data_IF_700970483582
#
_entry.id   IF_700970483582
#
_cell.length_a   1.000
_cell.length_b   1.000
_cell.length_c   1.000
_cell.angle_alpha   90.00
_cell.angle_beta   90.00
_cell.angle_gamma   90.00
#
_symmetry.space_group_name_H-M   'P 1'
#
loop_
_entity.id
_entity.type
_entity.pdbx_description
1 polymer ?
#
# COMPACT_ATOMS: atom_id res chain seq x y z
N UNK A 1 40.54 30.76 14.97
CA UNK A 1 39.23 30.69 13.76
C UNK A 1 38.84 29.61 12.78
N UNK A 2 39.17 28.67 12.79
CA UNK A 2 38.56 27.69 11.97
C UNK A 2 37.70 26.36 12.75
N UNK A 3 38.06 26.29 13.82
CA UNK A 3 37.69 25.31 14.87
C UNK A 3 36.15 25.53 15.86
N UNK A 4 35.60 27.05 15.61
CA UNK A 4 34.50 27.65 16.44
C UNK A 4 33.18 27.59 15.45
N UNK A 5 33.30 28.00 14.30
CA UNK A 5 32.25 27.57 13.54
C UNK A 5 31.34 26.46 12.73
N UNK A 6 32.11 25.15 13.31
CA UNK A 6 31.71 24.08 12.65
C UNK A 6 30.50 23.46 14.29
N UNK A 7 29.99 24.13 15.27
CA UNK A 7 29.54 23.81 16.32
C UNK A 7 27.75 24.88 16.32
N UNK A 8 26.90 24.64 15.46
CA UNK A 8 25.98 25.39 15.32
C UNK A 8 25.18 24.82 14.35
N UNK A 9 25.39 23.70 13.82
CA UNK A 9 24.49 22.48 13.09
C UNK A 9 23.35 21.95 14.23
N UNK A 10 22.76 22.96 15.27
CA UNK A 10 21.84 22.64 15.88
C UNK A 10 20.94 21.65 15.73
N UNK A 11 21.02 20.35 16.30
CA UNK A 11 20.44 19.13 16.19
C UNK A 11 18.75 19.82 16.43
N UNK A 12 17.94 20.05 15.16
CA UNK A 12 17.04 20.44 15.36
C UNK A 12 15.95 19.58 16.64
N UNK A 13 15.54 19.74 17.60
CA UNK A 13 14.96 18.32 18.05
C UNK A 13 13.44 18.59 17.45
N UNK A 14 13.49 17.12 17.51
CA UNK A 14 12.04 16.78 16.28
C UNK A 14 10.41 16.71 17.64
N UNK A 15 10.59 17.49 18.53
CA UNK A 15 9.77 17.92 19.55
C UNK A 15 10.04 19.33 19.69
N UNK A 16 9.72 20.74 18.76
CA UNK A 16 9.11 21.73 19.08
C UNK A 16 7.60 21.24 18.44
N UNK A 17 6.62 21.35 19.95
CA UNK A 17 5.21 21.44 19.78
C UNK A 17 4.77 21.72 18.57
N UNK A 18 3.72 20.96 17.91
CA UNK A 18 3.09 21.10 16.54
C UNK A 18 1.69 22.25 16.50
N UNK A 19 2.00 23.07 17.89
CA UNK A 19 0.61 23.99 18.30
C UNK A 19 0.83 24.97 17.23
N UNK A 20 1.63 25.45 16.10
CA UNK A 20 1.88 26.71 16.19
C UNK A 20 1.59 27.18 14.65
N UNK A 21 1.09 26.01 13.91
CA UNK A 21 1.19 25.90 12.20
C UNK A 21 -0.65 26.03 12.11
N UNK A 22 -1.77 27.07 11.86
CA UNK A 22 -2.99 27.26 11.33
C UNK A 22 -2.58 26.80 9.93
N UNK A 23 -2.53 25.70 9.13
CA UNK A 23 -2.70 25.26 8.18
C UNK A 23 -1.24 23.96 7.58
N UNK A 24 -1.55 23.50 6.11
CA UNK A 24 -1.05 23.07 5.94
C UNK A 24 0.38 23.62 5.04
N UNK A 25 1.57 23.44 5.14
CA UNK A 25 2.83 24.41 4.83
C UNK A 25 3.38 23.67 3.24
N UNK A 26 3.99 24.39 2.75
CA UNK A 26 4.14 24.23 1.40
C UNK A 26 4.77 23.21 1.24
N UNK A 27 5.71 22.26 2.06
CA UNK A 27 6.36 21.16 1.90
C UNK A 27 5.15 20.27 2.27
N UNK A 28 4.29 19.88 2.81
CA UNK A 28 3.21 19.59 3.27
C UNK A 28 2.52 18.99 1.58
N UNK A 29 1.86 20.21 1.82
CA UNK A 29 0.90 20.12 0.19
C UNK A 29 1.53 20.14 -0.80
N UNK A 30 3.34 20.00 -1.33
CA UNK A 30 3.82 19.38 -2.12
C UNK A 30 3.48 17.59 -2.02
N UNK A 31 3.80 17.18 -0.99
CA UNK A 31 3.54 16.13 -0.57
C UNK A 31 2.34 15.42 -1.12
N UNK A 32 1.20 15.96 -0.58
CA UNK A 32 0.32 15.97 -0.86
C UNK A 32 -0.06 15.66 -1.81
N UNK A 33 0.39 16.83 -2.88
CA UNK A 33 0.03 17.19 -4.08
C UNK A 33 0.41 15.95 -4.79
N UNK A 34 1.52 15.62 -4.87
CA UNK A 34 2.06 14.40 -5.39
C UNK A 34 1.42 13.02 -5.19
N UNK A 35 0.99 12.85 -3.77
CA UNK A 35 0.16 11.56 -3.59
C UNK A 35 -1.21 12.09 -4.47
N UNK A 36 -1.78 12.62 -4.32
CA UNK A 36 -2.97 12.90 -5.21
C UNK A 36 -3.12 12.73 -6.57
N UNK A 37 -1.57 13.18 -7.28
CA UNK A 37 -1.34 12.76 -8.52
C UNK A 37 -1.44 11.75 -8.86
N UNK A 38 -0.95 10.82 -8.39
CA UNK A 38 -0.38 9.22 -7.70
C UNK A 38 -1.88 8.61 -8.00
N UNK A 39 -2.30 9.22 -7.21
CA UNK A 39 -3.81 8.25 -6.72
C UNK A 39 -4.53 8.09 -8.18
N UNK A 40 -4.54 8.92 -9.01
CA UNK A 40 -5.77 9.45 -10.32
C UNK A 40 -5.22 7.71 -10.98
N UNK A 41 -4.85 6.70 -10.81
CA UNK A 41 -4.80 5.88 -11.64
C UNK A 41 -5.67 4.75 -11.20
N UNK A 42 -5.99 5.30 -9.90
CA UNK A 42 -7.99 4.55 -9.49
C UNK A 42 -8.92 5.21 -9.71
N UNK A 43 -9.25 5.72 -10.17
CA UNK A 43 -10.30 6.80 -11.16
C UNK A 43 -10.51 6.19 -12.80
N UNK A 44 -9.77 5.61 -13.08
CA UNK A 44 -9.67 5.04 -14.41
C UNK A 44 -10.26 3.75 -14.64
N UNK A 45 -10.51 2.74 -13.05
CA UNK A 45 -10.96 2.07 -13.29
C UNK A 45 -12.32 1.59 -13.08
N UNK A 46 -12.79 2.73 -12.15
CA UNK A 46 -14.16 2.80 -12.21
C UNK A 46 -15.41 2.98 -13.38
N UNK A 47 -14.63 3.20 -14.51
CA UNK A 47 -15.46 3.61 -15.90
C UNK A 47 -16.03 2.20 -16.33
N UNK A 48 -15.96 0.64 -16.00
CA UNK A 48 -15.92 -0.20 -16.88
C UNK A 48 -17.29 -0.79 -16.16
N UNK A 49 -18.62 -0.61 -17.00
CA UNK A 49 -19.12 -1.49 -17.88
C UNK A 49 -20.09 -2.64 -16.83
N UNK A 50 -21.47 -2.71 -16.52
CA UNK A 50 -22.06 -3.55 -16.10
C UNK A 50 -21.95 -5.19 -16.96
N UNK A 51 -21.39 -6.12 -16.52
CA UNK A 51 -20.64 -7.08 -17.06
C UNK A 51 -22.07 -8.19 -16.18
N UNK A 52 -23.31 -8.64 -17.26
CA UNK A 52 -23.65 -9.31 -16.94
C UNK A 52 -23.28 -10.96 -16.57
N UNK A 53 -23.34 -11.21 -15.72
CA UNK A 53 -22.86 -12.57 -15.28
C UNK A 53 -23.45 -13.85 -15.46
N UNK A 54 -23.47 -14.66 -16.08
CA UNK A 54 -24.34 -15.50 -16.52
C UNK A 54 -24.19 -16.82 -16.11
N UNK A 55 -23.07 -16.92 -15.32
CA UNK A 55 -22.98 -18.60 -14.96
C UNK A 55 -22.06 -18.44 -13.78
N UNK A 56 -21.17 -19.66 -12.62
CA UNK A 56 -20.25 -19.19 -11.67
C UNK A 56 -18.78 -19.70 -12.29
N UNK A 57 -18.93 -19.83 -13.88
CA UNK A 57 -17.58 -19.91 -14.36
C UNK A 57 -17.12 -18.55 -15.15
N UNK A 58 -18.12 -17.90 -15.47
CA UNK A 58 -17.66 -16.42 -15.58
C UNK A 58 -17.51 -15.43 -15.09
N UNK A 59 -18.26 -16.11 -13.42
CA UNK A 59 -18.36 -15.39 -12.34
C UNK A 59 -16.78 -14.97 -11.98
N UNK A 60 -15.91 -16.30 -11.65
CA UNK A 60 -14.76 -16.81 -11.29
C UNK A 60 -13.49 -15.88 -12.40
N UNK A 61 -14.05 -16.12 -13.33
CA UNK A 61 -13.32 -15.62 -14.56
C UNK A 61 -13.15 -13.83 -14.81
N UNK A 62 -13.99 -13.25 -14.33
CA UNK A 62 -14.34 -12.04 -14.17
C UNK A 62 -13.88 -11.31 -13.03
N UNK A 63 -13.97 -11.98 -11.95
CA UNK A 63 -13.68 -11.30 -10.72
C UNK A 63 -12.47 -11.34 -10.71
N UNK A 64 -11.35 -12.46 -11.03
CA UNK A 64 -9.88 -12.49 -11.28
C UNK A 64 -9.46 -11.71 -12.28
N UNK A 65 -9.98 -11.58 -13.30
CA UNK A 65 -9.28 -9.96 -14.41
C UNK A 65 -9.34 -9.35 -13.42
N UNK A 66 -10.71 -8.52 -12.83
CA UNK A 66 -10.63 -7.36 -12.09
C UNK A 66 -9.88 -7.49 -11.20
N UNK A 67 -9.72 -8.38 -10.39
CA UNK A 67 -8.53 -8.75 -9.12
C UNK A 67 -7.14 -8.17 -9.77
N UNK A 68 -6.61 -8.83 -11.57
CA UNK A 68 -5.18 -8.44 -11.87
C UNK A 68 -5.06 -7.11 -12.29
N UNK A 69 -6.67 -6.57 -12.59
CA UNK A 69 -6.51 -4.82 -13.12
C UNK A 69 -6.04 -3.99 -11.91
N UNK A 70 -6.90 -4.62 -10.90
CA UNK A 70 -6.75 -3.51 -9.58
C UNK A 70 -5.12 -4.10 -9.03
N UNK A 71 -4.46 -5.52 -9.03
CA UNK A 71 -2.87 -5.04 -8.55
C UNK A 71 -2.03 -4.78 -9.41
N UNK A 72 -2.23 -4.24 -11.23
CA UNK A 72 -1.50 -3.44 -12.17
C UNK A 72 -2.28 -2.16 -11.59
N UNK A 73 -3.05 -1.67 -11.38
CA UNK A 73 -3.06 -0.51 -11.06
C UNK A 73 -2.59 0.02 -9.92
N UNK A 74 -2.47 -1.07 -8.94
CA UNK A 74 -1.74 -0.42 -7.29
C UNK A 74 -0.23 -0.58 -8.07
N UNK A 75 0.83 -1.52 -9.09
CA UNK A 75 2.03 -1.11 -9.24
C UNK A 75 2.13 0.16 -10.05
N UNK A 76 1.12 0.56 -10.57
CA UNK A 76 1.13 1.60 -11.33
C UNK A 76 1.09 2.98 -10.37
N UNK A 77 0.14 2.71 -8.85
CA UNK A 77 0.21 3.45 -8.36
C UNK A 77 2.19 3.94 -7.07
N UNK A 78 1.92 2.66 -7.11
CA UNK A 78 3.93 2.88 -6.45
C UNK A 78 4.81 2.94 -6.75
N UNK A 79 4.77 3.35 -8.72
CA UNK A 79 5.75 3.78 -9.30
C UNK A 79 5.83 5.05 -9.70
N UNK A 80 4.83 5.75 -9.10
CA UNK A 80 4.44 7.22 -9.19
C UNK A 80 4.91 8.26 -7.63
N UNK A 81 5.16 7.35 -6.70
CA UNK A 81 5.95 7.64 -5.42
C UNK A 81 7.45 8.11 -5.72
N UNK A 82 7.68 9.01 -5.27
CA UNK A 82 8.97 9.60 -5.13
C UNK A 82 9.67 8.62 -4.44
N UNK A 83 9.11 8.46 -2.79
CA UNK A 83 10.08 7.81 -1.84
C UNK A 83 10.14 6.03 -2.19
N UNK A 84 9.07 5.49 -3.22
CA UNK A 84 9.20 4.03 -3.66
C UNK A 84 10.59 4.25 -4.72
N UNK A 85 10.34 4.95 -5.77
CA UNK A 85 11.29 4.84 -6.72
C UNK A 85 12.53 4.82 -6.29
N UNK A 86 13.09 5.43 -5.11
CA UNK A 86 14.30 5.74 -4.21
C UNK A 86 15.00 4.25 -3.68
N UNK A 87 13.78 3.40 -3.08
CA UNK A 87 13.96 1.84 -2.73
C UNK A 87 14.92 1.19 -4.26
N UNK A 88 16.00 0.10 -3.70
CA UNK A 88 16.17 -0.36 -4.86
C UNK A 88 15.60 -1.46 -4.92
N UNK A 89 15.45 -3.08 -5.89
CA UNK A 89 14.50 -3.28 -6.39
C UNK A 89 14.13 -4.30 -5.43
N UNK A 90 14.68 -4.80 -4.72
CA UNK A 90 15.00 -5.69 -3.57
C UNK A 90 13.63 -5.40 -2.53
N UNK A 91 13.72 -4.18 -2.24
CA UNK A 91 12.96 -3.27 -0.98
C UNK A 91 11.66 -3.11 -2.03
N UNK A 92 11.76 -2.59 -2.87
CA UNK A 92 10.26 -2.22 -4.25
C UNK A 92 9.43 -3.43 -4.36
N UNK A 93 10.51 -4.62 -4.54
CA UNK A 93 9.63 -5.70 -4.48
C UNK A 93 9.30 -6.22 -3.44
N UNK A 94 10.04 -6.13 -2.66
CA UNK A 94 9.70 -7.02 -1.06
C UNK A 94 8.39 -6.22 -0.40
N UNK A 95 8.23 -4.78 -0.22
CA UNK A 95 7.09 -3.89 0.21
C UNK A 95 5.85 -3.92 -1.13
N UNK A 96 5.30 -4.74 -2.38
CA UNK A 96 4.38 -4.81 -3.24
C UNK A 96 4.70 -6.38 -2.98
N UNK A 97 5.59 -7.31 -2.74
CA UNK A 97 5.75 -8.77 -2.70
C UNK A 97 5.08 -9.62 -1.45
N UNK A 98 5.77 -9.34 -0.54
CA UNK A 98 6.22 -10.70 0.47
C UNK A 98 4.83 -11.04 1.65
N UNK A 99 4.94 -12.00 2.13
CA UNK A 99 4.86 -12.88 3.03
C UNK A 99 5.15 -13.88 3.09
N UNK A 100 6.32 -14.75 4.22
CA UNK A 100 6.74 -15.78 4.55
C UNK A 100 7.67 -16.49 3.57
N UNK A 101 8.87 -17.04 4.53
CA UNK A 101 10.59 -17.77 3.84
C UNK A 101 10.05 -19.38 3.12
N UNK A 102 10.93 -18.86 2.58
CA UNK A 102 11.09 -20.76 1.87
C UNK A 102 12.21 -20.69 0.23
N UNK A 103 12.60 -19.26 -0.13
CA UNK A 103 13.32 -19.49 -1.68
C UNK A 103 14.91 -19.29 -1.31
N UNK A 104 15.07 -19.99 -0.78
CA UNK A 104 16.35 -20.15 -0.62
C UNK A 104 17.55 -21.05 -1.63
N UNK A 105 16.62 -21.19 -3.25
CA UNK A 105 17.21 -21.57 -4.01
C UNK A 105 16.83 -21.08 -5.04
N UNK A 106 17.11 -20.21 -6.21
CA UNK A 106 16.96 -20.61 -7.49
C UNK A 106 18.05 -19.51 -7.60
N UNK A 107 18.40 -19.48 -9.32
CA UNK A 107 19.09 -18.17 -9.96
C UNK A 107 18.86 -16.99 -10.40
N UNK A 108 19.60 -16.18 -10.60
CA UNK A 108 19.80 -14.60 -11.33
C UNK A 108 19.43 -14.24 -12.15
N UNK A 109 18.31 -15.66 -12.97
CA UNK A 109 17.58 -15.42 -14.66
C UNK A 109 16.33 -15.25 -14.16
N UNK A 110 15.55 -15.46 -13.38
CA UNK A 110 13.94 -15.19 -12.74
C UNK A 110 13.62 -14.41 -12.02
N UNK A 111 14.48 -13.44 -12.39
CA UNK A 111 14.47 -11.50 -11.69
C UNK A 111 12.83 -10.87 -12.27
N UNK A 112 11.67 -11.69 -12.91
CA UNK A 112 10.57 -11.27 -12.65
C UNK A 112 9.84 -11.84 -12.51
N UNK A 113 9.25 -11.57 -10.97
CA UNK A 113 8.12 -12.89 -10.33
C UNK A 113 7.89 -10.92 -9.00
N UNK A 114 7.00 -10.42 -9.37
CA UNK A 114 5.99 -9.33 -9.08
C UNK A 114 4.88 -9.86 -8.03
N UNK A 115 4.63 -8.94 -7.25
CA UNK A 115 3.24 -8.09 -6.84
C UNK A 115 2.12 -9.03 -5.86
N UNK A 116 2.44 -9.07 -4.48
CA UNK A 116 1.69 -9.98 -3.99
C UNK A 116 1.41 -10.12 -2.43
N UNK A 117 1.21 -8.47 -2.14
CA UNK A 117 0.63 -7.62 -0.56
C UNK A 117 -0.40 -6.82 -0.53
N UNK A 118 0.50 -5.31 -1.06
CA UNK A 118 0.16 -4.08 -0.93
C UNK A 118 -1.28 -3.96 -1.70
N UNK A 119 -1.62 -4.84 -2.83
CA UNK A 119 -2.50 -4.86 -3.56
C UNK A 119 -3.80 -5.22 -2.88
N UNK A 120 -3.80 -6.70 -1.88
CA UNK A 120 -5.00 -6.71 -1.19
C UNK A 120 -5.64 -5.57 -0.29
N UNK A 121 -4.42 -5.18 0.92
CA UNK A 121 -4.79 -4.42 1.56
C UNK A 121 -5.39 -3.16 1.41
N UNK A 122 -4.66 -2.67 0.08
CA UNK A 122 -5.17 -1.57 -1.10
C UNK A 122 -6.95 -1.55 -1.39
N UNK A 123 -7.04 -2.91 -1.92
CA UNK A 123 -8.03 -2.99 -2.50
C UNK A 123 -9.38 -3.25 -1.41
N UNK A 124 -8.77 -3.40 -0.49
CA UNK A 124 -9.89 -3.63 1.02
C UNK A 124 -10.45 -2.33 1.35
N UNK A 125 -9.00 -1.68 1.61
CA UNK A 125 -9.35 -0.18 2.12
C UNK A 125 -9.79 1.13 1.16
N UNK A 126 -9.73 0.85 -0.31
CA UNK A 126 -10.39 1.28 -1.27
C UNK A 126 -11.75 1.29 -1.24
N UNK A 127 -12.36 -0.14 -1.15
CA UNK A 127 -13.57 -0.90 -0.63
C UNK A 127 -14.26 -0.40 0.36
N UNK A 128 -13.56 0.13 1.48
CA UNK A 128 -13.60 0.39 2.73
C UNK A 128 -14.05 2.01 2.66
N UNK A 129 -13.34 2.72 2.04
CA UNK A 129 -13.46 3.80 1.74
C UNK A 129 -14.41 5.36 1.03
N UNK A 130 -14.77 4.04 -0.24
CA UNK A 130 -15.10 4.30 -0.73
C UNK A 130 -16.89 5.19 -0.71
N UNK A 131 -17.05 4.28 0.76
CA UNK A 131 -18.93 4.29 1.19
C UNK A 131 -19.53 6.31 1.39
N UNK A 132 -18.33 6.55 1.65
CA UNK A 132 -18.22 8.44 2.09
C UNK A 132 -17.50 9.61 1.18
N UNK A 133 -18.25 9.78 0.23
CA UNK A 133 -17.87 10.53 -0.41
C UNK A 133 -17.21 12.66 -0.03
N UNK A 134 -17.72 12.66 1.74
CA UNK A 134 -17.30 13.89 1.73
C UNK A 134 -15.68 13.93 2.60
N UNK A 135 -15.01 12.95 2.68
CA UNK A 135 -14.00 12.76 3.81
C UNK A 135 -12.67 12.24 2.93
N UNK A 136 -12.73 11.97 1.79
CA UNK A 136 -11.75 10.98 1.16
C UNK A 136 -10.73 11.80 0.68
N UNK A 137 -10.42 13.00 0.44
CA UNK A 137 -10.03 14.08 -0.46
C UNK A 137 -8.02 13.51 0.11
N UNK A 138 -7.70 13.33 0.86
CA UNK A 138 -6.36 13.31 1.39
C UNK A 138 -6.33 11.41 2.05
N UNK A 139 -7.39 11.35 2.24
CA UNK A 139 -7.93 9.85 3.52
C UNK A 139 -6.95 8.90 2.56
N UNK A 140 -7.67 8.79 1.72
CA UNK A 140 -7.51 7.23 0.91
C UNK A 140 -6.03 7.33 0.09
N UNK A 141 -5.65 8.54 -0.26
CA UNK A 141 -4.02 8.68 -1.02
C UNK A 141 -2.93 8.54 0.44
N UNK A 142 -3.45 9.48 1.46
CA UNK A 142 -2.62 8.66 2.39
C UNK A 142 -2.58 7.51 3.42
N UNK A 143 -3.21 6.95 3.73
CA UNK A 143 -3.76 5.26 3.77
C UNK A 143 -3.05 5.03 3.36
N UNK A 144 -3.07 4.76 2.02
CA UNK A 144 -2.60 4.10 0.69
C UNK A 144 -1.66 3.84 0.93
N UNK A 145 -0.27 5.01 1.33
CA UNK A 145 1.18 5.28 1.06
C UNK A 145 1.59 4.35 2.32
N UNK A 146 0.81 4.53 3.24
CA UNK A 146 1.23 4.54 4.87
C UNK A 146 0.92 2.16 4.83
N UNK A 147 -0.11 2.05 4.00
CA UNK A 147 -0.18 0.36 4.08
C UNK A 147 1.04 0.32 3.40
N UNK A 148 1.07 0.70 1.73
CA UNK A 148 2.73 0.60 1.00
C UNK A 148 3.44 0.20 1.67
N UNK A 149 4.16 1.40 2.35
CA UNK A 149 5.39 1.68 3.07
C UNK A 149 5.40 0.88 4.09
N UNK A 150 5.31 -0.38 4.71
CA UNK A 150 5.18 -0.97 5.76
C UNK A 150 6.61 -1.50 6.19
N UNK A 151 7.36 -1.05 6.99
CA UNK A 151 8.89 -1.39 6.94
C UNK A 151 8.60 -3.09 7.81
N UNK A 152 7.50 -3.42 8.13
CA UNK A 152 7.51 -4.58 8.55
C UNK A 152 7.38 -6.01 7.79
N UNK A 153 7.61 -5.65 6.32
CA UNK A 153 6.97 -6.32 5.40
C UNK A 153 8.65 -7.05 5.51
N UNK A 154 8.53 -8.71 5.35
CA UNK A 154 9.62 -9.58 5.84
C UNK A 154 10.76 -9.12 4.48
N UNK A 155 11.58 -9.31 4.61
CA UNK A 155 12.82 -9.41 3.01
C UNK A 155 13.06 -8.25 3.12
N UNK A 156 12.83 -7.15 3.64
CA UNK A 156 13.62 -6.00 3.54
C UNK A 156 15.22 -5.46 3.75
N UNK A 157 15.58 -5.28 2.81
CA UNK A 157 17.19 -4.42 3.33
C UNK A 157 17.20 -3.45 3.87
N UNK A 158 16.72 -2.30 3.89
CA UNK A 158 16.59 -0.67 4.26
C UNK A 158 15.44 -0.40 4.92
N UNK A 159 14.92 -1.05 5.93
CA UNK A 159 14.15 -1.25 6.84
C UNK A 159 13.62 0.80 7.36
N UNK A 160 14.87 1.02 7.78
CA UNK A 160 14.67 2.25 8.45
C UNK A 160 14.47 3.44 7.09
N UNK A 161 15.14 3.22 6.30
CA UNK A 161 14.43 4.08 4.93
C UNK A 161 12.90 4.01 5.20
N UNK A 162 12.51 2.98 4.78
CA UNK A 162 11.19 2.76 4.69
C UNK A 162 10.27 2.96 6.03
N UNK A 163 10.83 3.17 6.87
CA UNK A 163 10.30 3.17 8.00
C UNK A 163 10.17 4.94 7.64
N UNK A 164 11.38 5.72 7.72
CA UNK A 164 11.16 7.43 7.42
C UNK A 164 10.32 7.61 6.75
N UNK A 165 10.21 6.82 5.19
CA UNK A 165 9.16 7.64 4.19
C UNK A 165 7.52 6.98 5.31
N UNK A 166 7.66 6.20 5.79
CA UNK A 166 6.22 5.67 6.17
C UNK A 166 5.90 6.90 7.25
N UNK A 167 6.71 7.15 8.05
CA UNK A 167 6.53 8.17 9.11
C UNK A 167 5.91 9.56 8.72
N UNK A 168 6.45 9.80 7.45
CA UNK A 168 6.25 11.02 6.80
C UNK A 168 4.97 11.09 6.17
N UNK A 169 4.16 9.86 5.76
CA UNK A 169 2.97 9.26 5.51
C UNK A 169 1.79 10.33 6.42
N UNK A 170 2.38 8.98 7.65
CA UNK A 170 1.54 9.05 8.81
C UNK A 170 1.68 10.96 9.50
N UNK A 171 2.60 11.52 9.28
CA UNK A 171 2.68 12.45 9.99
C UNK A 171 1.49 13.61 9.56
N UNK A 172 1.98 13.04 7.56
CA UNK A 172 0.90 13.68 6.63
C UNK A 172 -0.72 13.62 7.43
N UNK A 173 -1.00 12.23 7.51
CA UNK A 173 -2.32 12.24 8.21
C UNK A 173 -2.65 12.49 9.33
N UNK A 174 -1.56 12.58 10.36
CA UNK A 174 -1.59 13.53 11.57
C UNK A 174 -2.43 15.31 11.39
N UNK A 175 -1.54 15.61 10.83
CA UNK A 175 -1.42 16.87 10.71
C UNK A 175 -2.98 16.97 9.96
N UNK A 176 -3.52 16.28 8.88
CA UNK A 176 -4.95 16.42 7.95
C UNK A 176 -5.80 16.32 9.28
N UNK A 177 -5.88 15.56 9.87
CA UNK A 177 -6.62 14.87 11.10
C UNK A 177 -7.18 16.67 11.89
N UNK A 178 -5.54 16.55 12.64
CA UNK A 178 -5.45 17.70 13.37
C UNK A 178 -6.54 18.98 12.96
N UNK A 179 -5.79 19.20 11.65
CA UNK A 179 -6.71 20.52 10.91
C UNK A 179 -8.52 20.66 10.88
N UNK A 180 -8.84 19.67 10.41
CA UNK A 180 -10.01 19.04 9.91
C UNK A 180 -11.02 18.33 11.20
N UNK A 181 -10.27 17.68 12.32
CA UNK A 181 -11.18 17.33 13.57
C UNK A 181 -10.98 17.82 14.93
N UNK A 182 -9.65 18.35 14.79
CA UNK A 182 -8.98 19.07 15.99
C UNK A 182 -8.86 17.96 17.59
N UNK A 183 -9.76 18.48 18.32
CA UNK A 183 -9.56 17.52 20.08
C UNK A 183 -9.99 16.01 19.43
N UNK A 184 -10.78 15.63 18.37
CA UNK A 184 -11.31 14.33 17.63
C UNK A 184 -9.71 13.81 16.86
N UNK A 185 -9.14 14.45 16.60
CA UNK A 185 -8.03 14.45 15.52
C UNK A 185 -7.38 12.57 16.04
N UNK A 186 -6.10 12.79 17.22
CA UNK A 186 -5.92 11.69 18.04
C UNK A 186 -6.81 10.30 18.25
N UNK A 187 -7.89 10.69 18.54
CA UNK A 187 -9.11 9.01 18.38
C UNK A 187 -9.05 8.83 17.00
N UNK A 188 -9.43 9.42 16.05
CA UNK A 188 -9.70 9.12 14.58
C UNK A 188 -8.45 8.60 13.86
N UNK A 189 -6.96 9.30 14.12
CA UNK A 189 -5.84 8.40 14.21
C UNK A 189 -5.57 7.08 14.60
N UNK A 190 -6.45 6.81 15.89
CA UNK A 190 -6.01 5.65 16.36
C UNK A 190 -7.03 4.68 15.95
N UNK A 191 -8.12 5.12 15.57
CA UNK A 191 -9.51 4.23 15.00
C UNK A 191 -8.80 3.50 13.67
N UNK A 192 -8.38 5.00 12.96
CA UNK A 192 -7.60 4.25 11.76
C UNK A 192 -6.22 3.49 11.56
N UNK A 193 -5.60 3.39 12.23
CA UNK A 193 -4.27 2.74 12.68
C UNK A 193 -4.71 1.46 12.88
N UNK A 194 -5.48 1.31 14.23
CA UNK A 194 -6.47 -0.36 14.26
C UNK A 194 -6.70 -0.58 13.06
N UNK A 195 -7.51 -0.24 12.40
CA UNK A 195 -8.52 -0.64 11.04
C UNK A 195 -7.47 -0.74 9.96
N UNK A 196 -6.31 -0.45 10.05
CA UNK A 196 -4.86 -0.25 8.50
C UNK A 196 -5.07 -2.05 9.33
N UNK A 197 -4.50 -1.83 10.88
CA UNK A 197 -4.05 -3.54 11.60
C UNK A 197 -4.92 -4.72 10.99
N UNK A 198 -6.39 -4.29 11.08
CA UNK A 198 -7.41 -5.70 10.84
C UNK A 198 -7.50 -6.03 9.65
N UNK A 199 -7.23 -5.17 8.76
CA UNK A 199 -7.06 -5.24 7.10
C UNK A 199 -5.81 -5.89 6.78
N UNK A 200 -4.97 -5.43 7.42
CA UNK A 200 -3.08 -6.62 6.74
C UNK A 200 -4.11 -8.32 7.45
N UNK A 201 -4.61 -8.38 8.38
CA UNK A 201 -5.03 -9.22 9.24
C UNK A 201 -5.89 -10.12 8.30
N UNK A 202 -6.73 -9.40 7.78
CA UNK A 202 -7.87 -9.66 6.87
C UNK A 202 -7.54 -10.46 5.65
N UNK A 203 -6.17 -8.99 4.99
CA UNK A 203 -5.75 -10.00 3.88
C UNK A 203 -5.15 -10.92 4.03
N UNK A 204 -4.31 -11.14 4.76
CA UNK A 204 -3.36 -12.30 5.29
C UNK A 204 -4.78 -13.45 4.97
N UNK A 205 -5.94 -13.72 5.73
CA UNK A 205 -7.19 -14.63 6.09
C UNK A 205 -7.07 -14.92 4.29
N UNK A 206 -7.91 -13.98 3.80
CA UNK A 206 -8.32 -14.13 2.52
C UNK A 206 -7.12 -14.84 1.12
N UNK A 207 -6.01 -14.51 1.45
CA UNK A 207 -4.98 -15.11 0.51
C UNK A 207 -4.91 -16.46 1.01
N UNK A 208 -5.19 -16.69 2.52
CA UNK A 208 -4.91 -18.53 2.85
C UNK A 208 -6.05 -19.18 2.35
N UNK A 209 -7.39 -18.48 2.44
CA UNK A 209 -8.60 -19.27 2.07
C UNK A 209 -8.56 -19.59 0.55
N UNK A 210 -8.09 -18.41 -0.10
CA UNK A 210 -7.98 -18.66 -1.60
C UNK A 210 -6.88 -19.66 -2.08
N UNK A 211 -5.75 -20.04 -1.06
CA UNK A 211 -4.85 -20.94 -1.81
C UNK A 211 -5.13 -22.15 -0.74
N UNK A 212 -6.35 -22.24 -0.20
CA UNK A 212 -6.69 -23.42 0.00
C UNK A 212 -8.13 -24.08 -1.32
N UNK A 213 -8.98 -23.44 -0.91
CA UNK A 213 -9.71 -23.33 -2.09
C UNK A 213 -9.22 -24.27 -3.71
N UNK A 214 -7.91 -23.70 -4.18
CA UNK A 214 -7.04 -23.72 -5.30
C UNK A 214 -6.69 -25.31 -5.02
N UNK A 215 -6.08 -25.52 -3.62
CA UNK A 215 -5.50 -26.85 -3.14
C UNK A 215 -6.50 -27.76 -3.31
N UNK A 216 -7.73 -27.45 -3.11
CA UNK A 216 -8.84 -28.80 -2.61
C UNK A 216 -9.39 -28.39 -4.30
N UNK A 217 -9.36 -27.95 -4.93
CA UNK A 217 -10.05 -27.58 -6.36
C UNK A 217 -8.89 -27.30 -6.94
N UNK A 218 -7.95 -28.57 -7.46
CA UNK A 218 -6.96 -27.80 -8.70
C UNK A 218 -7.57 -27.15 -10.13
N UNK A 219 -8.61 -27.97 -10.18
CA UNK A 219 -8.96 -27.14 -11.77
C UNK A 219 -9.44 -25.56 -11.53
N UNK A 220 -9.33 -24.96 -10.28
CA UNK A 220 -9.36 -23.75 -10.13
C UNK A 220 -8.57 -22.92 -10.70
N UNK A 221 -7.18 -23.50 -10.80
CA UNK A 221 -6.05 -22.67 -11.29
C UNK A 221 -6.29 -22.32 -12.53
N UNK A 222 -7.50 -22.53 -13.61
CA UNK A 222 -7.01 -21.94 -14.99
C UNK A 222 -7.91 -20.64 -15.09
N UNK A 223 -8.60 -20.85 -13.58
CA UNK A 223 -9.16 -19.25 -13.97
C UNK A 223 -8.40 -17.95 -13.33
N UNK A 224 -7.42 -18.61 -12.43
CA UNK A 224 -6.22 -17.29 -11.72
C UNK A 224 -5.04 -17.44 -13.17
N UNK A 225 -5.18 -15.70 -13.73
CA UNK A 225 -4.43 -15.23 -14.68
C UNK A 225 -2.77 -15.63 -14.36
N UNK A 226 -1.63 -15.26 -14.96
CA UNK A 226 -0.08 -15.71 -14.27
C UNK A 226 -0.22 -14.58 -13.18
N UNK A 227 -0.69 -13.74 -13.21
CA UNK A 227 -0.38 -12.37 -12.09
C UNK A 227 -1.19 -12.91 -11.20
N UNK A 228 -2.13 -12.87 -10.70
CA UNK A 228 -2.71 -13.52 -9.57
C UNK A 228 -2.34 -15.17 -9.27
N UNK A 229 -1.77 -16.30 -10.01
CA UNK A 229 -1.40 -17.19 -10.14
C UNK A 229 0.07 -16.88 -9.49
N UNK A 230 0.91 -15.81 -9.14
CA UNK A 230 1.75 -15.16 -8.66
C UNK A 230 1.51 -14.69 -7.30
N UNK A 231 0.14 -13.93 -7.77
CA UNK A 231 0.20 -13.37 -6.39
C UNK A 231 0.11 -13.97 -5.19
N UNK A 232 -1.15 -15.00 -5.65
CA UNK A 232 -1.17 -16.43 -4.41
C UNK A 232 -0.44 -17.52 -4.03
N UNK A 233 0.86 -17.54 -4.86
CA UNK A 233 2.22 -18.97 -5.07
C UNK A 233 1.59 -20.02 -5.36
N UNK A 234 0.51 -19.63 -6.16
CA UNK A 234 -0.27 -20.96 -6.86
C UNK A 234 0.75 -21.92 -7.83
N UNK A 235 1.73 -21.40 -7.71
CA UNK A 235 2.75 -22.08 -9.01
C UNK A 235 3.86 -23.64 -7.90
N UNK A 236 3.25 -23.26 -6.66
CA UNK A 236 3.53 -23.85 -5.35
C UNK A 236 2.60 -25.06 -5.37
N UNK A 237 1.76 -25.52 -5.87
CA UNK A 237 0.49 -26.02 -5.80
C UNK A 237 0.67 -26.96 -7.13
N UNK A 238 1.41 -26.51 -8.60
CA UNK A 238 1.47 -27.18 -9.46
C UNK A 238 2.29 -28.48 -9.29
#
# INVERSE_FOLDING_TARGET
>A
EIRQKAQKLAVIPMCKTLTDYNGINQLESRRIDELLVATNVFITELSDNNVEIRDPNEFMQVTNQKYEQIIQTIVEFTKRLDGFQKLCVEDQMSLVKYGLDGFQKLCVEDQMSLVKYGCLELNFLRSLLYFDEQTQEYLFPLLSAIVIMNPKRPNLTHKQSIKLEQQLYVYLLQRYLLLRYQSESESKLQKLMVSLTDLTIAAEAHKQCEVQEVYECRSLIQYYGPLLSEVYDLHQLL
#
